data_IF_721179053376
#
_entry.id   IF_721179053376
#
_cell.length_a   1.000
_cell.length_b   1.000
_cell.length_c   1.000
_cell.angle_alpha   90.00
_cell.angle_beta   90.00
_cell.angle_gamma   90.00
#
_symmetry.space_group_name_H-M   'P 1'
#
loop_
_entity.id
_entity.type
_entity.pdbx_description
1 polymer ?
#
# COMPACT_ATOMS: atom_id res chain seq x y z
N UNK A 1 -53.63 5.77 18.03
CA UNK A 1 -52.56 6.88 18.42
C UNK A 1 -51.40 6.56 17.31
N UNK A 2 -51.21 7.51 16.57
CA UNK A 2 -50.46 7.68 14.94
C UNK A 2 -49.29 7.84 15.07
N UNK A 3 -48.37 7.36 15.45
CA UNK A 3 -46.80 8.53 15.46
C UNK A 3 -46.77 8.89 14.30
N UNK A 4 -46.19 10.18 14.34
CA UNK A 4 -45.81 10.91 13.57
C UNK A 4 -44.77 10.25 12.29
N UNK A 5 -45.04 10.60 11.28
CA UNK A 5 -43.95 10.34 10.00
C UNK A 5 -42.75 10.55 10.06
N UNK A 6 -42.22 11.65 10.91
CA UNK A 6 -40.90 11.80 11.35
C UNK A 6 -40.07 11.63 12.32
N UNK A 7 -40.55 11.26 12.99
CA UNK A 7 -40.32 9.93 13.68
C UNK A 7 -40.10 8.74 14.01
N UNK A 8 -40.85 8.00 12.61
CA UNK A 8 -40.28 6.79 12.13
C UNK A 8 -39.22 6.87 11.17
N UNK A 9 -39.13 8.20 10.45
CA UNK A 9 -38.28 7.99 9.82
C UNK A 9 -36.87 8.72 10.77
N UNK A 10 -36.57 8.96 11.41
CA UNK A 10 -36.19 9.45 12.26
C UNK A 10 -35.45 8.17 13.45
N UNK A 11 -35.99 7.26 13.64
CA UNK A 11 -35.71 6.26 14.37
C UNK A 11 -35.20 4.98 13.41
N UNK A 12 -35.58 5.29 11.94
CA UNK A 12 -35.60 4.21 10.63
C UNK A 12 -33.49 4.71 10.44
N UNK A 13 -33.25 6.05 10.27
CA UNK A 13 -31.99 6.64 9.81
C UNK A 13 -30.97 6.05 11.26
N UNK A 14 -31.58 6.02 12.37
CA UNK A 14 -30.81 5.87 13.46
C UNK A 14 -30.18 4.79 13.71
N UNK A 15 -31.49 3.65 13.44
CA UNK A 15 -31.14 1.61 13.08
C UNK A 15 -30.35 1.37 12.28
N UNK A 16 -30.44 2.04 10.77
CA UNK A 16 -30.09 1.34 9.71
C UNK A 16 -28.28 2.05 10.09
N UNK A 17 -28.24 3.48 10.46
CA UNK A 17 -26.44 3.93 10.43
C UNK A 17 -25.71 3.10 12.02
N UNK A 18 -26.74 3.06 13.04
CA UNK A 18 -26.13 2.56 14.34
C UNK A 18 -26.03 0.66 13.63
N UNK A 19 -26.99 0.26 13.29
CA UNK A 19 -26.14 -1.30 12.10
C UNK A 19 -24.71 -0.96 11.40
N UNK A 20 -24.58 0.00 10.75
CA UNK A 20 -23.50 0.34 9.82
C UNK A 20 -22.48 0.84 10.56
N UNK A 21 -22.13 1.62 11.37
CA UNK A 21 -21.34 1.83 12.45
C UNK A 21 -20.97 0.82 12.96
N UNK A 22 -22.08 -0.29 13.54
CA UNK A 22 -21.39 -1.20 14.53
C UNK A 22 -20.98 -2.50 13.46
N UNK A 23 -21.14 -2.53 12.45
CA UNK A 23 -20.71 -3.49 11.22
C UNK A 23 -19.26 -3.15 10.78
N UNK A 24 -18.96 -2.23 10.58
CA UNK A 24 -18.12 -1.28 10.22
C UNK A 24 -16.49 -1.60 10.97
N UNK A 25 -16.82 -2.09 12.53
CA UNK A 25 -15.70 -2.43 13.07
C UNK A 25 -15.04 -3.77 12.82
N UNK A 26 -14.18 -3.71 12.21
CA UNK A 26 -13.00 -5.27 11.61
C UNK A 26 -13.21 -5.57 12.77
N UNK A 27 -14.20 -6.60 13.22
CA UNK A 27 -13.72 -7.97 14.47
C UNK A 27 -12.13 -8.03 14.68
N UNK A 28 -11.74 -7.16 15.14
CA UNK A 28 -10.44 -7.80 15.93
C UNK A 28 -10.04 -8.83 16.51
N UNK A 29 -9.87 -9.58 15.87
CA UNK A 29 -9.77 -10.77 16.63
C UNK A 29 -8.57 -10.84 17.35
N UNK A 30 -8.41 -11.77 17.75
CA UNK A 30 -7.10 -11.81 18.24
C UNK A 30 -5.52 -12.65 17.65
N UNK A 31 -4.37 -12.51 18.17
CA UNK A 31 -3.68 -12.65 16.97
C UNK A 31 -3.27 -14.37 17.11
N UNK A 32 -2.95 -14.60 15.47
CA UNK A 32 -2.87 -16.54 15.75
C UNK A 32 -1.64 -16.76 14.56
N UNK A 33 -1.24 -17.70 14.66
CA UNK A 33 0.06 -18.40 14.16
C UNK A 33 -0.36 -17.93 12.77
N UNK A 34 -1.58 -18.37 12.37
CA UNK A 34 -1.72 -17.87 10.91
C UNK A 34 -1.91 -17.43 10.55
N UNK A 35 -2.05 -15.63 11.34
CA UNK A 35 -2.62 -14.31 11.46
C UNK A 35 -0.86 -13.86 10.68
N UNK A 36 -0.42 -14.08 11.26
CA UNK A 36 1.40 -14.18 11.11
C UNK A 36 1.74 -14.61 9.86
N UNK A 37 1.26 -16.04 9.77
CA UNK A 37 1.86 -16.61 8.25
C UNK A 37 0.73 -15.29 7.31
N UNK A 38 -0.22 -15.66 7.12
CA UNK A 38 -0.92 -14.77 6.60
C UNK A 38 -0.41 -13.35 6.13
N UNK A 39 0.10 -12.61 6.94
CA UNK A 39 0.95 -11.24 6.61
C UNK A 39 1.65 -11.13 5.88
N UNK A 40 2.68 -12.29 6.34
CA UNK A 40 4.04 -12.33 5.70
C UNK A 40 4.31 -13.17 4.68
N UNK A 41 3.25 -14.30 4.17
CA UNK A 41 3.32 -14.25 3.10
C UNK A 41 2.71 -13.57 2.11
N UNK A 42 1.63 -12.76 2.58
CA UNK A 42 1.42 -11.52 1.56
C UNK A 42 2.07 -10.57 1.21
N UNK A 43 2.59 -10.18 2.45
CA UNK A 43 3.84 -8.98 1.88
C UNK A 43 5.21 -9.51 1.45
N UNK A 44 5.65 -10.97 1.17
CA UNK A 44 6.30 -11.47 0.74
C UNK A 44 5.75 -11.60 -0.89
N UNK A 45 4.45 -11.98 -1.50
CA UNK A 45 3.57 -12.32 -2.63
C UNK A 45 3.94 -10.76 -3.36
N UNK A 46 3.72 -9.69 -2.60
CA UNK A 46 3.75 -8.27 -2.65
C UNK A 46 4.80 -7.55 -3.23
N UNK A 47 5.95 -8.39 -2.43
CA UNK A 47 7.10 -7.28 -2.83
C UNK A 47 8.01 -8.25 -3.61
N UNK A 48 7.58 -9.57 -4.80
CA UNK A 48 7.57 -10.04 -5.44
C UNK A 48 6.76 -9.57 -6.91
N UNK A 49 5.56 -8.78 -7.00
CA UNK A 49 4.84 -8.45 -7.41
C UNK A 49 6.07 -6.98 -7.90
N UNK A 50 5.81 -6.25 -7.06
CA UNK A 50 7.40 -5.10 -6.76
C UNK A 50 8.02 -5.39 -7.45
N UNK A 51 8.79 -6.53 -7.46
CA UNK A 51 9.97 -6.92 -8.29
C UNK A 51 10.02 -6.92 -9.92
N UNK A 52 8.81 -7.63 -9.97
CA UNK A 52 8.74 -8.03 -11.79
C UNK A 52 7.81 -6.84 -12.25
N UNK A 53 7.59 -5.84 -11.72
CA UNK A 53 7.27 -4.73 -12.41
C UNK A 53 8.20 -3.35 -12.43
N UNK A 54 9.33 -3.50 -11.03
CA UNK A 54 10.37 -3.25 -11.47
C UNK A 54 11.23 -3.00 -12.64
N UNK A 55 11.45 -4.54 -12.57
CA UNK A 55 12.81 -5.41 -13.95
C UNK A 55 11.80 -5.09 -15.16
N UNK A 56 10.12 -4.85 -15.35
CA UNK A 56 9.44 -4.68 -16.73
C UNK A 56 9.45 -3.13 -16.74
N UNK A 57 9.39 -2.59 -16.08
CA UNK A 57 9.73 -0.71 -16.17
C UNK A 57 11.28 -0.38 -16.71
N UNK A 58 12.44 -0.93 -16.01
CA UNK A 58 13.63 -0.78 -16.49
C UNK A 58 13.89 -1.12 -17.68
N UNK A 59 13.49 -2.41 -18.30
CA UNK A 59 12.98 -2.91 -19.61
C UNK A 59 12.61 -2.08 -20.62
N UNK A 60 11.46 -1.65 -20.23
CA UNK A 60 10.86 -0.80 -20.81
C UNK A 60 11.65 0.70 -21.12
N UNK A 61 11.89 1.09 -19.86
CA UNK A 61 12.62 2.23 -19.98
C UNK A 61 13.94 2.45 -21.38
N UNK A 62 14.39 1.07 -21.39
CA UNK A 62 16.03 0.97 -22.10
C UNK A 62 14.90 0.53 -23.06
N UNK A 63 13.96 0.05 -23.90
CA UNK A 63 13.06 0.17 -24.99
C UNK A 63 13.29 1.72 -25.56
N UNK A 64 12.38 2.22 -24.56
CA UNK A 64 11.60 3.46 -24.75
C UNK A 64 12.99 4.60 -25.23
N UNK A 65 14.24 4.72 -24.56
CA UNK A 65 15.24 5.46 -25.15
C UNK A 65 16.21 4.93 -26.19
N UNK A 66 16.21 3.76 -26.60
CA UNK A 66 17.08 3.35 -27.93
C UNK A 66 16.16 2.70 -28.87
N UNK A 67 15.01 2.26 -29.04
CA UNK A 67 14.16 1.59 -29.99
C UNK A 67 13.29 2.84 -30.31
N UNK A 68 12.65 3.98 -29.24
CA UNK A 68 11.12 4.56 -30.45
C UNK A 68 11.96 5.99 -30.50
N UNK A 69 12.47 6.43 -29.76
CA UNK A 69 13.51 7.54 -29.73
C UNK A 69 12.91 8.59 -29.72
N UNK A 70 11.65 8.92 -30.09
CA UNK A 70 10.73 10.40 -29.65
C UNK A 70 10.74 10.87 -28.42
N UNK A 71 11.03 12.70 -28.46
CA UNK A 71 11.07 12.89 -27.56
C UNK A 71 9.81 12.74 -26.16
N UNK A 72 8.84 12.03 -26.49
CA UNK A 72 7.88 11.68 -25.56
C UNK A 72 8.47 10.70 -24.95
N UNK A 73 8.90 9.37 -25.83
CA UNK A 73 9.25 7.94 -25.28
C UNK A 73 10.53 8.57 -24.45
N UNK A 74 11.49 9.04 -24.80
CA UNK A 74 12.76 10.01 -23.95
C UNK A 74 12.38 10.27 -22.47
N UNK A 75 11.25 11.01 -22.54
CA UNK A 75 10.46 11.20 -21.26
C UNK A 75 10.10 10.68 -20.48
N UNK A 76 9.25 9.90 -21.18
CA UNK A 76 8.73 8.75 -20.71
C UNK A 76 9.85 7.41 -19.61
N UNK A 77 10.73 7.75 -20.54
CA UNK A 77 12.20 6.46 -19.75
C UNK A 77 12.50 6.67 -18.83
N UNK A 78 12.87 8.37 -17.95
CA UNK A 78 13.41 8.34 -17.24
C UNK A 78 12.35 8.06 -16.04
N UNK A 79 11.15 8.34 -15.52
CA UNK A 79 10.19 8.18 -14.44
C UNK A 79 10.04 6.19 -14.32
N UNK A 80 10.08 5.85 -15.64
CA UNK A 80 10.11 4.05 -15.28
C UNK A 80 11.60 4.13 -14.91
N UNK A 81 12.61 4.36 -15.47
CA UNK A 81 14.35 3.87 -14.76
C UNK A 81 14.16 4.01 -13.30
N UNK A 82 13.90 5.12 -13.15
CA UNK A 82 14.16 5.89 -11.71
C UNK A 82 13.15 4.61 -10.74
N UNK A 83 11.63 5.25 -11.16
CA UNK A 83 11.03 4.18 -10.14
C UNK A 83 11.19 2.78 -10.00
N UNK A 84 11.45 1.89 -11.32
CA UNK A 84 11.64 0.91 -11.78
C UNK A 84 12.44 0.29 -10.82
N UNK A 85 13.99 1.28 -10.33
CA UNK A 85 14.69 0.81 -10.01
C UNK A 85 14.75 0.79 -8.66
N UNK A 86 14.62 1.96 -8.08
CA UNK A 86 13.30 1.72 -6.58
C UNK A 86 12.38 0.72 -6.17
N UNK A 87 11.65 0.09 -7.68
CA UNK A 87 10.41 -1.11 -6.93
C UNK A 87 11.51 -2.40 -7.08
N UNK A 88 13.05 -2.27 -7.49
CA UNK A 88 13.30 -3.29 -7.48
C UNK A 88 14.14 -3.53 -6.29
N UNK A 89 14.84 -2.41 -5.50
CA UNK A 89 15.37 -2.53 -4.72
C UNK A 89 14.39 -2.85 -3.16
N UNK A 90 13.60 -2.36 -3.21
CA UNK A 90 12.50 -2.41 -2.30
C UNK A 90 11.91 -3.44 -2.47
N UNK A 91 11.59 -4.28 -3.51
CA UNK A 91 10.54 -5.53 -3.52
C UNK A 91 11.67 -6.62 -3.05
N UNK A 92 13.00 -6.45 -3.82
CA UNK A 92 14.11 -7.42 -3.06
C UNK A 92 14.72 -7.44 -2.05
N UNK A 93 14.23 -5.95 -0.94
CA UNK A 93 14.86 -5.91 0.39
C UNK A 93 14.04 -6.46 1.10
N UNK A 94 12.43 -6.33 0.54
CA UNK A 94 11.19 -7.18 1.26
C UNK A 94 11.53 -8.30 1.35
N UNK A 95 11.39 -8.85 -0.11
CA UNK A 95 11.10 -10.08 -0.40
C UNK A 95 12.60 -11.26 0.31
N UNK A 96 13.75 -11.05 0.55
CA UNK A 96 14.58 -11.43 0.98
C UNK A 96 14.62 -11.38 2.81
N UNK A 97 13.94 -10.81 3.33
CA UNK A 97 13.45 -11.05 4.58
C UNK A 97 12.38 -11.32 5.13
N UNK A 98 11.00 -11.13 4.10
CA UNK A 98 9.80 -11.86 5.14
C UNK A 98 9.96 -13.05 5.40
N UNK A 99 10.28 -14.26 4.89
CA UNK A 99 10.32 -15.54 5.35
C UNK A 99 11.31 -15.64 6.53
N UNK A 100 12.29 -14.86 6.94
CA UNK A 100 13.12 -15.32 8.36
C UNK A 100 12.31 -14.53 9.27
N UNK A 101 11.51 -13.44 8.46
CA UNK A 101 10.61 -12.48 9.90
C UNK A 101 8.91 -13.24 10.10
N UNK A 102 8.67 -13.94 9.09
CA UNK A 102 7.66 -14.92 8.84
C UNK A 102 8.24 -16.27 10.43
N UNK A 103 9.24 -16.85 10.33
CA UNK A 103 9.81 -18.02 10.66
C UNK A 103 9.92 -17.79 12.65
N UNK A 104 10.56 -16.43 12.71
CA UNK A 104 10.93 -15.56 13.73
C UNK A 104 9.61 -15.53 14.94
N UNK A 105 8.74 -14.54 13.92
CA UNK A 105 7.75 -14.45 14.86
C UNK A 105 6.87 -15.43 15.07
N UNK A 106 6.33 -16.51 14.55
CA UNK A 106 5.38 -18.08 14.48
C UNK A 106 6.37 -18.36 16.10
N UNK A 107 7.49 -18.55 16.09
CA UNK A 107 8.81 -18.76 17.20
C UNK A 107 8.41 -18.06 17.74
N UNK A 108 8.43 -16.85 18.33
CA UNK A 108 8.38 -15.96 19.20
C UNK A 108 6.62 -16.21 19.82
N UNK A 109 5.98 -16.26 19.09
CA UNK A 109 4.48 -16.77 19.65
C UNK A 109 3.99 -17.68 20.49
N UNK A 110 4.70 -18.91 20.36
CA UNK A 110 4.93 -19.72 21.64
C UNK A 110 5.82 -19.85 22.21
N UNK A 111 7.14 -19.67 21.96
CA UNK A 111 8.63 -19.38 22.49
C UNK A 111 8.91 -18.54 23.05
N UNK A 112 8.36 -17.03 23.10
CA UNK A 112 8.36 -15.98 23.87
C UNK A 112 7.85 -15.17 23.50
N UNK A 113 7.06 -15.29 23.89
CA UNK A 113 5.80 -13.98 23.41
C UNK A 113 6.00 -12.76 23.61
N UNK A 114 6.50 -12.38 24.54
CA UNK A 114 7.56 -11.29 24.75
C UNK A 114 8.38 -10.19 23.99
N UNK A 115 8.70 -11.44 22.27
CA UNK A 115 9.44 -10.68 21.49
C UNK A 115 8.19 -9.56 20.42
N UNK A 116 7.33 -10.41 20.17
CA UNK A 116 5.95 -9.86 19.46
C UNK A 116 5.98 -8.20 19.89
N UNK A 117 6.15 -8.27 21.69
CA UNK A 117 5.54 -6.73 21.69
C UNK A 117 6.79 -6.14 22.02
N UNK A 118 8.03 -6.27 22.12
CA UNK A 118 9.34 -5.57 22.27
C UNK A 118 10.07 -5.28 20.82
N UNK A 119 9.83 -6.24 19.94
CA UNK A 119 10.12 -6.25 18.76
C UNK A 119 9.46 -5.70 17.48
N UNK A 120 8.30 -6.82 17.19
CA UNK A 120 7.61 -7.13 16.06
C UNK A 120 7.00 -5.79 16.16
N UNK A 121 6.23 -5.60 17.30
CA UNK A 121 4.79 -3.86 17.18
C UNK A 121 5.76 -2.78 16.97
N UNK A 122 6.97 -2.29 17.35
CA UNK A 122 7.62 -1.22 17.04
C UNK A 122 8.34 -1.21 16.09
N UNK A 123 7.98 -2.37 15.13
CA UNK A 123 8.65 -2.72 13.70
C UNK A 123 7.69 -2.01 13.02
N UNK A 124 6.47 -2.96 13.33
CA UNK A 124 5.24 -2.34 11.94
C UNK A 124 4.42 -1.47 12.63
N UNK A 125 4.43 -0.39 13.89
CA UNK A 125 4.55 1.01 13.49
C UNK A 125 5.42 1.63 13.34
N UNK A 126 6.58 1.33 12.83
CA UNK A 126 7.69 2.38 12.28
C UNK A 126 6.89 1.87 10.48
N UNK A 127 6.66 0.79 10.33
CA UNK A 127 6.13 0.34 8.53
C UNK A 127 4.60 1.52 8.55
N UNK A 128 3.85 1.19 9.47
CA UNK A 128 2.70 2.19 9.56
C UNK A 128 3.19 3.77 9.08
N UNK A 129 3.58 4.10 9.53
CA UNK A 129 4.17 5.24 9.87
C UNK A 129 4.90 5.94 8.19
N UNK A 130 5.09 5.31 7.98
CA UNK A 130 6.34 4.89 6.40
C UNK A 130 5.17 5.25 5.70
N UNK A 131 4.29 4.65 5.51
CA UNK A 131 2.88 4.16 4.89
C UNK A 131 2.31 5.22 4.40
N UNK A 132 2.39 6.03 5.60
CA UNK A 132 1.32 7.48 5.77
C UNK A 132 2.53 8.85 4.85
N UNK A 133 3.94 8.12 4.73
CA UNK A 133 4.66 9.14 4.55
C UNK A 133 4.63 9.11 3.20
N UNK A 134 5.00 7.63 2.55
CA UNK A 134 5.07 7.62 1.21
C UNK A 134 3.64 7.85 0.27
N UNK A 135 2.56 7.72 0.78
CA UNK A 135 1.21 8.09 0.26
C UNK A 135 1.16 9.14 0.00
N UNK A 136 1.60 10.25 0.60
CA UNK A 136 2.06 11.68 0.56
C UNK A 136 2.55 12.15 -0.72
N UNK A 137 3.87 11.07 -0.64
CA UNK A 137 4.84 11.57 -1.67
C UNK A 137 4.12 11.11 -3.32
N UNK A 138 3.61 9.95 -3.14
CA UNK A 138 2.79 9.55 -4.30
C UNK A 138 1.99 10.50 -4.80
N UNK A 139 0.66 10.90 -4.15
CA UNK A 139 0.09 11.96 -4.17
C UNK A 139 0.51 13.20 -5.15
N UNK A 140 1.38 13.84 -4.36
CA UNK A 140 2.38 14.87 -5.31
C UNK A 140 2.91 14.50 -6.55
N UNK A 141 3.59 13.47 -6.87
CA UNK A 141 4.02 12.72 -7.57
C UNK A 141 2.76 12.40 -8.90
N UNK A 142 2.01 11.83 -8.82
CA UNK A 142 0.41 11.94 -9.32
C UNK A 142 0.48 13.27 -9.81
N UNK A 143 -0.47 14.24 -9.12
CA UNK A 143 -0.53 14.95 -9.43
C UNK A 143 0.62 16.10 -10.29
N UNK A 144 1.79 15.73 -9.75
CA UNK A 144 2.46 17.23 -10.69
C UNK A 144 2.74 15.94 -12.11
N UNK A 145 2.89 14.65 -11.93
CA UNK A 145 2.33 13.70 -13.84
C UNK A 145 1.47 14.61 -14.00
N UNK A 146 0.73 14.59 -13.69
CA UNK A 146 -0.75 15.04 -14.21
C UNK A 146 -1.02 16.20 -14.52
N UNK A 147 -0.58 17.23 -14.37
CA UNK A 147 0.22 18.72 -14.48
C UNK A 147 0.68 18.75 -15.59
N UNK A 148 1.66 18.21 -15.74
CA UNK A 148 2.29 17.90 -16.40
C UNK A 148 2.25 17.49 -17.83
N UNK A 149 1.11 16.56 -17.93
CA UNK A 149 0.33 16.19 -18.93
C UNK A 149 -0.39 17.60 -19.15
N UNK A 150 -0.90 17.66 -18.86
CA UNK A 150 -2.14 18.92 -18.99
C UNK A 150 -1.45 20.26 -19.73
N UNK A 151 -0.18 20.40 -19.07
CA UNK A 151 0.55 21.81 -19.70
C UNK A 151 0.95 21.68 -21.06
N UNK A 152 1.24 20.17 -21.43
CA UNK A 152 1.77 19.95 -22.66
C UNK A 152 0.67 19.50 -23.94
N UNK A 153 -0.69 19.36 -23.14
CA UNK A 153 -1.47 18.66 -24.24
C UNK A 153 -2.11 18.76 -25.84
N UNK A 154 -1.71 19.75 -25.91
CA UNK A 154 -1.52 20.35 -27.44
C UNK A 154 -0.87 19.36 -28.37
N UNK A 155 0.09 18.96 -27.63
CA UNK A 155 1.70 18.48 -28.45
C UNK A 155 2.08 16.85 -27.90
N UNK A 156 1.45 16.21 -27.11
CA UNK A 156 1.18 15.36 -26.42
C UNK A 156 2.51 13.89 -26.72
N UNK A 157 2.38 13.70 -28.22
CA UNK A 157 3.34 12.37 -28.52
C UNK A 157 4.73 12.98 -29.38
N UNK A 158 5.35 14.50 -29.01
CA UNK A 158 6.12 15.22 -29.49
C UNK A 158 6.43 16.02 -28.56
N UNK A 159 6.15 15.76 -27.26
CA UNK A 159 7.03 16.63 -25.96
C UNK A 159 7.35 15.66 -24.79
N UNK A 160 8.43 16.39 -25.06
CA UNK A 160 9.47 15.17 -23.55
C UNK A 160 8.76 15.16 -22.12
N UNK A 161 8.51 16.48 -21.58
CA UNK A 161 7.44 16.66 -20.44
C UNK A 161 5.89 15.94 -20.33
N UNK A 162 5.70 15.56 -21.73
CA UNK A 162 4.12 14.94 -21.77
C UNK A 162 4.25 13.86 -20.96
N UNK A 163 5.31 12.77 -22.15
CA UNK A 163 5.96 11.83 -21.88
C UNK A 163 6.38 11.26 -20.34
N UNK A 164 7.30 11.96 -19.53
CA UNK A 164 7.77 12.17 -18.14
C UNK A 164 6.69 12.45 -17.35
N UNK A 165 5.65 13.02 -17.50
CA UNK A 165 4.30 13.46 -16.64
C UNK A 165 3.37 12.20 -16.81
N UNK A 166 3.12 11.70 -18.02
CA UNK A 166 2.61 10.75 -18.22
C UNK A 166 3.22 9.06 -17.25
N UNK A 167 4.39 8.92 -17.59
CA UNK A 167 5.08 7.79 -16.95
C UNK A 167 5.08 8.06 -15.73
N UNK A 168 5.20 9.19 -14.80
CA UNK A 168 5.58 9.77 -13.12
C UNK A 168 4.06 9.09 -12.97
N UNK A 169 2.79 9.59 -13.80
CA UNK A 169 1.18 9.72 -13.42
C UNK A 169 1.09 7.93 -13.02
N UNK A 170 1.45 7.56 -13.81
CA UNK A 170 1.49 6.21 -14.00
C UNK A 170 1.95 5.25 -12.87
N UNK A 171 3.16 5.39 -13.03
CA UNK A 171 3.91 4.62 -11.75
C UNK A 171 3.56 5.09 -10.42
N UNK A 172 2.82 6.55 -10.46
CA UNK A 172 2.69 6.86 -8.77
C UNK A 172 0.88 6.26 -8.62
N UNK A 173 0.71 6.10 -9.54
CA UNK A 173 -0.48 5.65 -9.48
C UNK A 173 -0.65 4.14 -9.60
N UNK A 174 0.07 3.51 -9.65
CA UNK A 174 0.24 1.39 -9.41
C UNK A 174 0.68 1.89 -8.30
N UNK A 175 2.17 2.16 -7.49
CA UNK A 175 2.54 2.48 -6.31
C UNK A 175 1.48 2.64 -5.30
N UNK A 176 1.00 3.66 -5.95
CA UNK A 176 -0.51 4.14 -4.59
C UNK A 176 -1.15 3.28 -4.33
N UNK A 177 -1.91 2.03 -5.49
CA UNK A 177 -2.54 1.34 -5.25
C UNK A 177 -2.09 0.43 -4.58
N UNK A 178 -0.94 0.07 -5.16
CA UNK A 178 -0.20 -1.21 -4.43
C UNK A 178 -0.07 -0.51 -2.59
N UNK A 179 0.51 0.29 -1.81
CA UNK A 179 0.71 0.81 -0.67
C UNK A 179 -0.87 0.41 -0.19
N UNK A 180 -2.21 0.95 -0.59
CA UNK A 180 -3.26 1.22 -0.25
C UNK A 180 -3.53 -0.48 0.59
N UNK A 181 -3.07 -1.29 -0.12
CA UNK A 181 -3.45 -2.76 -0.22
C UNK A 181 -2.36 -3.17 0.79
N UNK A 182 -1.00 -3.17 1.10
CA UNK A 182 -0.09 -2.97 2.25
C UNK A 182 -0.28 -2.23 3.64
N UNK A 183 -0.79 -0.80 3.53
CA UNK A 183 -1.27 -0.51 4.54
C UNK A 183 -2.26 -0.89 5.03
N UNK A 184 -3.01 -1.27 4.72
CA UNK A 184 -4.45 -1.88 5.05
C UNK A 184 -3.84 -3.03 5.59
N UNK A 185 -3.37 -3.99 5.02
CA UNK A 185 -3.12 -5.58 5.75
C UNK A 185 -2.20 -5.42 6.89
N UNK A 186 -1.08 -4.13 7.06
CA UNK A 186 0.03 -3.42 8.10
C UNK A 186 -0.99 -3.13 9.23
N UNK A 187 -1.95 -2.28 9.33
CA UNK A 187 -2.53 -1.87 10.23
C UNK A 187 -3.69 -2.74 10.80
N UNK A 188 -4.36 -4.05 9.89
CA UNK A 188 -5.10 -5.03 10.58
C UNK A 188 -3.89 -5.74 11.43
N UNK A 189 -2.91 -6.55 11.00
CA UNK A 189 -2.32 -6.86 11.65
C UNK A 189 -1.01 -6.08 12.71
N UNK A 190 -1.20 -4.79 12.79
CA UNK A 190 -0.32 -4.29 13.85
C UNK A 190 -1.54 -4.38 15.05
N UNK A 191 -3.25 -4.11 14.71
CA UNK A 191 -4.40 -4.18 15.58
C UNK A 191 -4.52 -5.36 16.15
N UNK A 192 -3.79 -6.44 15.78
CA UNK A 192 -3.84 -7.60 16.23
C UNK A 192 -2.60 -8.18 17.15
N UNK A 193 -1.65 -7.17 16.69
CA UNK A 193 -0.25 -7.74 17.63
C UNK A 193 -0.58 -6.44 19.02
N UNK A 194 -1.42 -5.29 18.85
CA UNK A 194 -1.79 -4.61 20.03
C UNK A 194 -2.58 -4.91 21.50
N UNK A 195 -3.46 -5.93 20.30
CA UNK A 195 -4.74 -6.76 21.44
C UNK A 195 -3.69 -7.54 21.98
N UNK A 196 -3.06 -8.51 21.36
CA UNK A 196 -2.17 -9.20 21.95
C UNK A 196 -1.20 -8.90 22.88
N UNK A 197 -0.49 -7.84 22.83
CA UNK A 197 0.14 -7.11 23.97
C UNK A 197 -0.55 -6.56 24.48
N UNK A 198 -1.59 -6.31 24.92
CA UNK A 198 -2.33 -5.53 25.86
C UNK A 198 -3.17 -6.39 26.93
N UNK A 199 -2.99 -7.93 26.07
CA UNK A 199 -4.20 -8.93 26.88
C UNK A 199 -5.79 -8.93 26.97
N UNK A 200 -6.14 -7.89 26.04
CA UNK A 200 -7.70 -7.40 25.91
C UNK A 200 -8.31 -8.44 25.45
N UNK A 201 -9.41 -8.95 25.91
CA UNK A 201 -10.67 -9.46 24.95
C UNK A 201 -10.78 -8.57 24.20
N UNK A 202 -11.52 -8.80 22.79
CA UNK A 202 -12.01 -8.10 21.74
C UNK A 202 -13.14 -8.12 22.30
N UNK A 203 -13.66 -6.55 22.41
CA UNK A 203 -15.09 -6.26 22.68
C UNK A 203 -16.19 -6.24 21.15
#
# INVERSE_FOLDING_TARGET
MHKPRSELFANFIRDSYGSWISQSKKSIRMLTKVDIEKYFVAEKSESLIFLIIGILAIVLSIIFFFSLKTNFYKGAAIPLLVVGIIQVIVGYTVYSRSDEQRISNVYAYDMNPGKLKTEELPRMQAVNKRFNLYRWIEIILLVTGLVLILIHKNEITKNFWAGFGFTLALQAAVMLGADYFAENRAETYTQQLESFASGKKPT
#
